data_IF_698329449953
#
_entry.id   IF_698329449953
#
_cell.length_a   1.000
_cell.length_b   1.000
_cell.length_c   1.000
_cell.angle_alpha   90.00
_cell.angle_beta   90.00
_cell.angle_gamma   90.00
#
_symmetry.space_group_name_H-M   'P 1'
#
loop_
_entity.id
_entity.type
_entity.pdbx_description
1 polymer ?
#
# COMPACT_ATOMS: atom_id res chain seq x y z
N UNK A 1 10.86 -14.37 -8.38
CA UNK A 1 9.64 -13.46 -8.69
C UNK A 1 9.00 -12.75 -7.19
N UNK A 2 9.35 -11.45 -7.22
CA UNK A 2 8.43 -11.20 -5.64
C UNK A 2 6.76 -11.94 -5.25
N UNK A 3 6.82 -11.92 -4.13
CA UNK A 3 5.47 -12.59 -3.96
C UNK A 3 4.09 -12.48 -4.65
N UNK A 4 4.08 -10.67 -4.21
CA UNK A 4 3.29 -9.36 -5.43
C UNK A 4 2.96 -10.06 -6.70
N UNK A 5 4.27 -10.42 -7.73
CA UNK A 5 3.89 -10.30 -8.89
C UNK A 5 3.40 -11.98 -8.90
N UNK A 6 3.98 -13.15 -8.13
CA UNK A 6 3.21 -14.32 -8.40
C UNK A 6 2.07 -14.18 -8.00
N UNK A 7 1.26 -13.39 -6.83
CA UNK A 7 -0.19 -13.30 -6.45
C UNK A 7 -0.67 -12.27 -7.56
N UNK A 8 -0.63 -11.96 -8.30
CA UNK A 8 -0.90 -10.51 -9.44
C UNK A 8 -0.85 -11.59 -10.58
N UNK A 9 0.02 -12.29 -10.86
CA UNK A 9 -0.32 -13.23 -12.22
C UNK A 9 -1.17 -14.39 -12.44
N UNK A 10 -0.93 -14.94 -10.91
CA UNK A 10 -2.31 -16.20 -10.23
C UNK A 10 -3.56 -15.26 -11.28
N UNK A 11 -3.66 -13.85 -11.30
CA UNK A 11 -4.85 -13.37 -11.55
C UNK A 11 -5.11 -12.81 -13.24
N UNK A 12 -4.10 -13.46 -13.47
CA UNK A 12 -4.22 -13.12 -15.37
C UNK A 12 -4.98 -13.69 -15.76
N UNK A 13 -5.70 -13.11 -16.48
CA UNK A 13 -7.29 -13.03 -17.21
C UNK A 13 -8.61 -13.02 -16.65
N UNK A 14 -8.82 -12.66 -15.60
CA UNK A 14 -9.76 -12.18 -14.40
C UNK A 14 -10.16 -10.84 -15.29
N UNK A 15 -11.70 -11.13 -15.59
CA UNK A 15 -12.44 -9.91 -16.16
C UNK A 15 -13.72 -9.45 -15.75
N UNK A 16 -14.02 -8.38 -16.17
CA UNK A 16 -15.17 -7.58 -15.48
C UNK A 16 -16.44 -8.68 -16.39
N UNK A 17 -17.69 -8.84 -15.51
CA UNK A 17 -18.67 -9.55 -16.51
C UNK A 17 -19.69 -8.36 -17.07
N UNK A 18 -20.07 -8.02 -18.15
CA UNK A 18 -20.75 -6.97 -18.93
C UNK A 18 -22.47 -7.54 -18.62
N UNK A 19 -22.72 -6.57 -18.26
CA UNK A 19 -24.08 -6.27 -17.47
C UNK A 19 -24.39 -6.64 -16.32
N UNK A 20 -25.77 -7.02 -15.85
CA UNK A 20 -26.36 -6.46 -14.27
C UNK A 20 -25.82 -8.26 -13.57
N UNK A 21 -24.54 -8.03 -13.70
CA UNK A 21 -23.81 -9.30 -13.38
C UNK A 21 -22.76 -9.17 -13.18
N UNK A 22 -22.28 -9.36 -12.05
CA UNK A 22 -20.83 -8.96 -11.34
C UNK A 22 -19.65 -9.80 -11.07
N UNK A 23 -18.73 -10.01 -11.40
CA UNK A 23 -17.73 -10.87 -10.95
C UNK A 23 -17.56 -10.90 -9.76
N UNK A 24 -17.95 -11.73 -9.20
CA UNK A 24 -17.52 -12.20 -7.56
C UNK A 24 -16.21 -12.31 -7.48
N UNK A 25 -15.31 -12.38 -7.92
CA UNK A 25 -13.63 -12.47 -7.68
C UNK A 25 -13.43 -10.92 -8.16
N UNK A 26 -14.04 -10.07 -8.48
CA UNK A 26 -13.37 -8.43 -8.57
C UNK A 26 -13.95 -7.90 -7.25
N UNK A 27 -14.99 -8.46 -6.87
CA UNK A 27 -15.87 -7.86 -5.62
C UNK A 27 -14.83 -8.63 -4.64
N UNK A 28 -14.33 -9.99 -4.21
CA UNK A 28 -13.36 -10.64 -3.39
C UNK A 28 -12.46 -9.45 -3.56
N UNK A 29 -12.01 -8.92 -4.32
CA UNK A 29 -10.68 -8.14 -4.37
C UNK A 29 -11.13 -6.54 -3.33
N UNK A 30 -12.12 -6.08 -3.58
CA UNK A 30 -12.26 -5.20 -3.00
C UNK A 30 -12.89 -5.68 -1.24
N UNK A 31 -13.99 -7.04 -1.19
CA UNK A 31 -13.59 -7.00 0.18
C UNK A 31 -12.77 -7.47 0.92
N UNK A 32 -12.00 -8.65 0.43
CA UNK A 32 -10.56 -8.68 0.80
C UNK A 32 -9.47 -7.46 1.26
N UNK A 33 -9.69 -6.58 0.64
CA UNK A 33 -8.65 -5.51 1.09
C UNK A 33 -9.37 -4.39 1.67
N UNK A 34 -10.56 -4.83 2.57
CA UNK A 34 -11.57 -3.36 3.00
C UNK A 34 -12.34 -2.50 2.37
N UNK A 35 -12.39 -2.75 1.23
CA UNK A 35 -13.58 -2.03 0.77
C UNK A 35 -14.76 -2.86 0.33
N UNK A 36 -15.16 -2.67 1.39
CA UNK A 36 -16.53 -3.02 1.54
C UNK A 36 -17.51 -2.32 0.93
N UNK A 37 -17.20 -1.12 0.45
CA UNK A 37 -18.36 -0.15 -0.30
C UNK A 37 -18.44 0.28 -1.74
N UNK A 38 -17.49 -0.60 -2.30
CA UNK A 38 -17.29 -1.40 -3.70
C UNK A 38 -18.55 -2.06 -3.88
N UNK A 39 -19.62 -1.99 -4.60
CA UNK A 39 -20.61 -3.21 -4.87
C UNK A 39 -20.83 -3.28 -6.28
N UNK A 40 -20.13 -2.51 -7.36
CA UNK A 40 -20.08 -2.98 -8.58
C UNK A 40 -18.32 -2.75 -9.65
N UNK A 41 -18.26 -3.64 -10.15
CA UNK A 41 -17.34 -3.79 -10.96
C UNK A 41 -16.91 -2.68 -12.01
N UNK A 42 -17.95 -2.02 -12.32
CA UNK A 42 -17.84 -0.66 -12.97
C UNK A 42 -16.78 0.62 -12.74
N UNK A 43 -17.14 0.26 -11.35
CA UNK A 43 -15.49 1.67 -10.46
C UNK A 43 -14.18 1.41 -10.39
N UNK A 44 -13.52 2.12 -10.81
CA UNK A 44 -12.38 1.55 -11.34
C UNK A 44 -11.52 1.21 -10.71
N UNK A 45 -11.15 0.01 -10.33
CA UNK A 45 -10.39 -1.16 -9.66
C UNK A 45 -8.58 -1.30 -9.92
N UNK A 46 -8.36 -0.98 -10.29
CA UNK A 46 -6.67 -0.89 -10.85
C UNK A 46 -6.29 -0.52 -9.51
N UNK A 47 -6.76 0.28 -8.06
CA UNK A 47 -5.77 0.53 -6.94
C UNK A 47 -6.46 -0.29 -5.84
N UNK A 48 -7.50 -1.12 -6.19
CA UNK A 48 -8.04 -2.40 -5.52
C UNK A 48 -7.59 -3.48 -5.55
N UNK A 49 -7.31 -3.94 -7.01
CA UNK A 49 -6.69 -5.14 -7.25
C UNK A 49 -4.85 -4.67 -6.63
N UNK A 50 -4.29 -3.66 -6.74
CA UNK A 50 -2.59 -3.54 -6.62
C UNK A 50 -2.78 -3.69 -5.01
N UNK A 51 -3.33 -3.45 -3.81
CA UNK A 51 -4.02 -3.24 -2.72
C UNK A 51 -4.01 -4.75 -2.63
N UNK A 52 -5.37 -5.59 -3.12
CA UNK A 52 -5.41 -6.90 -2.88
C UNK A 52 -4.58 -7.84 -3.01
N UNK A 53 -3.41 -7.47 -4.38
CA UNK A 53 -2.31 -8.56 -3.81
C UNK A 53 -1.28 -7.67 -3.20
N UNK A 54 -1.15 -6.78 -2.79
CA UNK A 54 0.01 -6.72 -1.32
C UNK A 54 -0.54 -6.98 -0.71
N UNK A 55 -1.88 -7.11 -0.27
CA UNK A 55 -2.44 -7.21 1.12
C UNK A 55 -2.09 -9.43 0.78
N UNK A 56 -2.46 -9.79 -0.02
CA UNK A 56 -1.65 -11.20 0.06
C UNK A 56 -0.52 -11.38 -0.06
N UNK A 57 0.85 -10.35 -0.26
CA UNK A 57 1.56 -10.30 0.18
C UNK A 57 2.67 -10.00 1.19
N UNK A 58 1.67 -9.37 2.03
CA UNK A 58 2.13 -8.71 3.39
C UNK A 58 3.08 -7.35 2.61
N UNK A 59 2.47 -6.39 1.82
CA UNK A 59 3.23 -5.34 1.63
C UNK A 59 2.09 -4.41 1.88
N UNK A 60 3.30 -3.18 1.99
CA UNK A 60 2.46 -1.75 2.32
C UNK A 60 1.45 -1.66 1.44
N UNK A 61 0.30 -0.83 1.51
CA UNK A 61 -0.76 -1.05 0.75
C UNK A 61 -1.16 0.80 0.98
N UNK A 62 -2.11 1.59 -0.20
CA UNK A 62 -2.86 2.54 -0.47
C UNK A 62 -3.60 2.71 0.79
N UNK A 63 -4.25 1.55 0.46
CA UNK A 63 -5.88 1.64 1.37
C UNK A 63 -6.82 2.37 1.08
N UNK A 64 -7.11 2.95 -0.31
CA UNK A 64 -7.41 4.23 -0.78
C UNK A 64 -8.13 3.74 -2.46
N UNK A 65 -9.20 3.48 -2.67
CA UNK A 65 -9.61 3.21 -4.09
C UNK A 65 -9.10 4.13 -4.99
N UNK A 66 -8.68 5.02 -5.35
CA UNK A 66 -8.16 5.80 -5.75
C UNK A 66 -6.49 5.44 -6.32
N UNK A 67 -6.11 6.09 -7.61
CA UNK A 67 -4.74 5.15 -7.37
C UNK A 67 -3.69 6.32 -7.77
N UNK A 68 -4.36 7.76 -7.45
CA UNK A 68 -2.80 8.73 -7.02
C UNK A 68 -2.40 8.85 -5.60
N UNK A 69 -3.28 7.85 -4.63
CA UNK A 69 -2.50 7.49 -3.29
C UNK A 69 -1.82 6.61 -2.83
N UNK A 70 -1.22 6.22 -4.38
CA UNK A 70 -0.01 5.03 -4.36
C UNK A 70 1.23 6.17 -4.12
N UNK A 71 1.27 7.23 -4.57
CA UNK A 71 1.71 8.15 -3.96
C UNK A 71 2.93 8.15 -2.85
N UNK A 72 2.05 8.32 -2.04
CA UNK A 72 2.06 8.44 -0.57
C UNK A 72 3.19 7.06 0.43
N UNK A 73 2.81 5.68 -0.60
CA UNK A 73 3.59 4.45 -0.47
C UNK A 73 4.76 4.12 -0.66
N UNK A 74 5.36 3.30 0.35
CA UNK A 74 6.68 2.79 -0.28
C UNK A 74 7.40 4.02 -0.22
N UNK A 75 8.68 3.22 -0.81
CA UNK A 75 9.79 4.46 -1.31
C UNK A 75 9.72 4.83 -2.82
N UNK A 76 10.08 6.05 -3.42
CA UNK A 76 9.94 6.54 -4.66
C UNK A 76 11.34 6.15 -4.90
N UNK A 77 10.98 5.62 -6.03
CA UNK A 77 12.65 4.93 -6.73
C UNK A 77 12.70 5.92 -8.51
N UNK A 78 13.76 5.74 -8.90
CA UNK A 78 14.00 6.33 -10.16
C UNK A 78 14.55 5.14 -10.96
N UNK A 79 15.49 4.16 -10.22
CA UNK A 79 15.76 2.75 -10.79
C UNK A 79 14.17 1.59 -10.61
N UNK A 80 13.72 1.61 -11.08
CA UNK A 80 12.50 0.45 -11.18
C UNK A 80 12.93 -0.69 -11.42
N UNK A 81 11.91 -1.66 -10.42
CA UNK A 81 13.01 -3.14 -10.92
C UNK A 81 10.95 -3.93 -10.96
N UNK A 82 11.10 -4.71 -11.90
CA UNK A 82 9.90 -5.47 -11.85
C UNK A 82 9.24 -5.95 -10.50
N UNK A 83 7.84 -5.86 -10.14
CA UNK A 83 7.31 -5.58 -9.20
C UNK A 83 7.27 -4.38 -7.71
N UNK A 84 7.85 -3.43 -8.63
CA UNK A 84 8.09 -1.97 -7.90
C UNK A 84 6.59 -1.25 -8.45
N UNK A 85 5.64 -0.53 -7.78
CA UNK A 85 4.35 0.25 -8.24
C UNK A 85 4.52 0.82 -9.13
N UNK A 86 3.88 1.26 -9.91
CA UNK A 86 3.96 2.44 -11.10
C UNK A 86 2.71 3.18 -10.90
N UNK A 87 2.40 4.95 -10.80
CA UNK A 87 1.55 5.42 -10.60
C UNK A 87 1.54 6.26 -11.80
N UNK A 88 0.70 6.49 -12.18
CA UNK A 88 0.52 7.36 -13.78
C UNK A 88 -0.89 8.62 -13.51
N UNK A 89 -0.56 9.59 -14.16
CA UNK A 89 -1.69 10.29 -14.38
C UNK A 89 -3.02 10.42 -15.32
N UNK A 90 -4.08 10.75 -14.95
CA UNK A 90 -4.88 10.80 -16.21
C UNK A 90 -5.52 12.17 -16.71
N UNK A 91 -5.59 12.61 -17.92
CA UNK A 91 -5.62 13.97 -18.18
C UNK A 91 -4.77 14.54 -18.11
N UNK A 92 -4.13 15.33 -16.97
CA UNK A 92 -3.21 15.94 -16.49
C UNK A 92 -2.24 15.60 -14.96
N UNK A 93 -1.35 15.76 -15.10
CA UNK A 93 0.14 15.15 -14.18
C UNK A 93 -1.08 16.36 -12.61
N UNK A 94 -1.88 17.56 -12.86
CA UNK A 94 -1.91 18.26 -12.03
C UNK A 94 -3.48 17.20 -11.32
N UNK A 95 -4.39 16.76 -12.02
CA UNK A 95 -5.23 15.89 -11.96
C UNK A 95 -5.48 14.79 -10.70
N UNK A 96 -6.35 14.59 -10.06
CA UNK A 96 -6.47 13.71 -9.13
C UNK A 96 -7.07 12.43 -9.82
N UNK A 97 -7.16 12.45 -10.89
CA UNK A 97 -7.18 10.95 -12.21
C UNK A 97 -5.78 10.38 -11.99
N UNK A 98 -6.21 9.23 -12.08
CA UNK A 98 -5.06 8.31 -12.47
C UNK A 98 -5.23 6.84 -12.44
N UNK A 99 -3.98 6.32 -12.72
CA UNK A 99 -3.96 4.72 -12.89
C UNK A 99 -2.93 4.06 -11.96
N UNK A 100 -2.62 3.02 -12.04
CA UNK A 100 -1.70 2.14 -10.90
C UNK A 100 -1.37 0.48 -11.16
N UNK A 101 -0.62 0.44 -11.39
CA UNK A 101 -0.05 -0.98 -12.17
C UNK A 101 0.72 -1.26 -11.05
N UNK A 102 1.27 -2.46 -11.37
CA UNK A 102 2.64 -3.33 -10.79
C UNK A 102 3.63 -2.96 -12.06
N UNK A 103 4.54 -2.62 -12.42
CA UNK A 103 5.82 -2.55 -13.34
C UNK A 103 6.33 -4.10 -13.35
N UNK A 104 6.66 -4.48 -15.15
CA UNK A 104 7.44 -5.29 -15.59
C UNK A 104 8.77 -4.59 -16.18
N UNK A 105 8.73 -3.74 -16.61
CA UNK A 105 9.66 -3.63 -17.29
C UNK A 105 9.61 -2.08 -18.32
N UNK A 106 10.52 -1.94 -18.86
CA UNK A 106 10.58 -0.37 -20.14
C UNK A 106 10.65 -1.35 -21.18
N UNK A 107 10.09 -0.89 -22.45
CA UNK A 107 10.01 -0.70 -23.94
C UNK A 107 11.54 -0.55 -24.19
N UNK A 108 12.11 -1.31 -25.42
CA UNK A 108 13.57 -1.28 -25.62
C UNK A 108 13.92 0.23 -26.08
N UNK A 109 13.18 0.69 -26.91
CA UNK A 109 13.06 2.85 -26.69
C UNK A 109 12.79 3.36 -25.18
N UNK A 110 12.16 3.05 -24.76
CA UNK A 110 11.97 3.33 -22.95
C UNK A 110 10.98 3.91 -23.24
N UNK A 111 10.30 4.53 -24.58
CA UNK A 111 8.71 5.05 -24.36
C UNK A 111 7.94 4.93 -23.74
N UNK A 112 7.57 3.61 -23.61
CA UNK A 112 6.69 2.67 -23.17
C UNK A 112 6.96 1.71 -21.85
N UNK A 113 6.41 1.67 -20.77
CA UNK A 113 6.33 0.85 -19.61
C UNK A 113 5.41 -0.70 -19.93
N UNK A 114 6.00 -1.79 -19.48
CA UNK A 114 5.04 -2.61 -19.62
C UNK A 114 4.54 -3.10 -17.80
N UNK A 115 3.19 -3.19 -17.96
CA UNK A 115 2.78 -3.10 -16.38
C UNK A 115 1.74 -4.63 -16.70
N UNK A 116 1.66 -5.08 -15.22
CA UNK A 116 0.83 -6.25 -14.66
C UNK A 116 -0.07 -4.99 -13.59
N UNK A 117 -1.86 -5.32 -14.52
CA UNK A 117 -2.37 -4.25 -13.46
C UNK A 117 -3.68 -5.30 -13.51
N UNK A 118 -5.05 -4.58 -12.47
CA UNK A 118 -6.36 -4.99 -12.56
C UNK A 118 -7.00 -3.69 -13.75
N UNK A 119 -8.06 -3.92 -14.09
CA UNK A 119 -8.55 -2.74 -14.55
C UNK A 119 -7.66 -2.08 -16.07
N UNK A 120 -7.51 -2.80 -16.64
CA UNK A 120 -6.41 -2.66 -17.93
C UNK A 120 -7.31 -3.62 -19.39
N UNK A 121 -8.15 -2.28 -19.76
CA UNK A 121 -9.43 -3.22 -20.50
C UNK A 121 -10.16 -3.87 -19.88
N UNK A 122 -10.68 -3.67 -18.46
CA UNK A 122 -11.75 -4.61 -18.03
C UNK A 122 -11.33 -5.85 -17.36
N UNK A 123 -9.95 -5.66 -17.42
CA UNK A 123 -9.09 -7.17 -16.85
C UNK A 123 -7.68 -6.93 -15.85
N UNK A 124 -7.56 -8.15 -15.68
CA UNK A 124 -6.14 -8.31 -15.44
C UNK A 124 -5.85 -8.98 -16.23
N UNK A 125 -4.17 -7.58 -16.94
CA UNK A 125 -3.46 -8.14 -18.22
C UNK A 125 -2.11 -7.59 -17.81
N UNK A 126 -1.40 -7.98 -18.91
CA UNK A 126 -0.15 -7.42 -19.40
C UNK A 126 -0.36 -5.93 -20.21
N UNK A 127 -0.28 -4.70 -19.92
CA UNK A 127 -0.44 -3.62 -20.87
C UNK A 127 0.92 -2.91 -20.96
N UNK A 128 1.00 -1.91 -21.84
CA UNK A 128 2.04 -1.00 -22.04
C UNK A 128 0.92 0.57 -22.16
N UNK A 129 2.11 1.52 -21.01
CA UNK A 129 1.19 2.45 -21.25
C UNK A 129 2.74 3.54 -21.49
N UNK A 130 2.24 4.59 -21.80
CA UNK A 130 3.63 6.01 -22.51
C UNK A 130 4.30 6.07 -21.25
N UNK A 131 5.48 6.37 -20.88
CA UNK A 131 6.53 6.38 -20.35
C UNK A 131 6.29 8.10 -19.77
N UNK A 132 5.86 8.84 -20.45
CA UNK A 132 5.66 10.33 -20.49
C UNK A 132 4.69 10.58 -19.38
N UNK A 133 3.61 9.32 -18.77
CA UNK A 133 2.32 9.78 -18.43
C UNK A 133 2.73 9.17 -16.82
N UNK A 134 3.58 8.45 -16.26
CA UNK A 134 4.49 7.92 -14.52
C UNK A 134 4.84 9.42 -14.20
N UNK A 135 4.33 8.99 -12.95
CA UNK A 135 3.79 10.38 -11.92
C UNK A 135 5.50 9.82 -10.72
N UNK A 136 5.58 8.36 -10.65
CA UNK A 136 6.55 8.14 -9.58
C UNK A 136 6.06 6.17 -9.78
N UNK A 137 7.44 5.42 -9.59
CA UNK A 137 7.56 4.09 -9.46
C UNK A 137 7.63 4.09 -7.68
N UNK A 138 7.04 3.21 -6.93
CA UNK A 138 7.41 3.00 -5.49
C UNK A 138 7.62 1.44 -5.44
N UNK A 139 8.70 1.61 -4.57
CA UNK A 139 9.38 0.49 -3.89
C UNK A 139 8.47 -0.21 -2.57
N UNK A 140 8.02 -1.12 -2.85
CA UNK A 140 7.14 -2.11 -2.13
C UNK A 140 7.92 -2.80 -1.24
N UNK A 141 9.20 -2.63 -0.37
CA UNK A 141 9.61 -3.59 0.23
C UNK A 141 9.05 -3.95 1.73
N UNK A 142 9.07 -5.33 2.07
CA UNK A 142 9.11 -5.48 3.85
C UNK A 142 9.43 -4.36 4.48
N UNK A 143 11.04 -3.96 4.04
CA UNK A 143 11.86 -3.86 5.22
C UNK A 143 12.02 -2.33 4.69
N UNK A 144 10.88 -1.54 3.34
CA UNK A 144 11.15 -0.17 3.52
C UNK A 144 10.74 0.72 4.70
N UNK A 145 11.78 1.48 5.07
CA UNK A 145 11.41 2.32 6.39
C UNK A 145 9.89 2.67 6.24
N UNK A 146 9.14 2.35 7.15
CA UNK A 146 7.77 2.77 7.99
C UNK A 146 8.08 4.66 8.32
N UNK A 147 7.02 5.08 7.65
CA UNK A 147 6.85 6.00 8.05
C UNK A 147 6.35 6.03 9.11
N UNK A 148 7.28 7.07 9.95
CA UNK A 148 7.35 6.98 11.67
C UNK A 148 6.68 8.38 11.49
N UNK A 149 5.17 7.80 12.43
CA UNK A 149 4.30 8.62 11.98
C UNK A 149 4.78 10.18 12.78
N UNK A 150 3.97 10.92 12.39
CA UNK A 150 4.04 12.80 13.10
C UNK A 150 2.99 12.90 14.35
N UNK A 151 3.27 14.06 14.96
CA UNK A 151 2.19 14.30 16.34
C UNK A 151 2.15 13.42 17.21
N UNK A 152 0.91 13.33 18.07
CA UNK A 152 0.71 12.44 18.33
C UNK A 152 -0.28 11.45 18.71
N UNK A 153 -0.16 10.14 18.80
CA UNK A 153 -1.55 9.77 18.82
C UNK A 153 -1.85 8.57 20.15
N UNK A 154 -2.93 8.45 20.24
CA UNK A 154 -3.30 8.18 21.84
C UNK A 154 -4.68 6.89 21.51
N UNK A 155 -5.04 6.06 23.05
CA UNK A 155 -6.17 5.65 22.35
C UNK A 155 -7.19 6.40 22.15
N UNK A 156 -7.78 5.61 21.21
CA UNK A 156 -9.14 6.17 20.88
C UNK A 156 -8.84 6.84 19.51
N UNK A 157 -7.57 7.30 18.92
CA UNK A 157 -7.21 7.56 17.83
C UNK A 157 -7.61 6.33 16.38
N UNK A 158 -7.80 7.13 15.28
CA UNK A 158 -8.01 5.78 13.86
C UNK A 158 -7.33 6.38 13.24
N UNK A 159 -6.92 5.53 12.43
CA UNK A 159 -6.04 6.23 10.43
C UNK A 159 -4.79 5.50 9.93
N UNK A 160 -4.59 6.04 8.85
CA UNK A 160 -2.84 4.85 8.52
C UNK A 160 -1.73 5.22 9.83
N UNK A 161 -1.88 6.97 10.43
CA UNK A 161 -0.79 7.05 11.27
C UNK A 161 -0.59 6.06 12.36
N UNK A 162 -1.89 5.42 12.78
CA UNK A 162 -2.14 4.40 14.00
C UNK A 162 -1.63 2.80 13.59
N UNK A 163 -1.54 2.45 12.07
CA UNK A 163 -1.30 1.35 11.37
C UNK A 163 -0.08 1.35 11.47
N UNK A 164 0.60 2.37 10.84
CA UNK A 164 1.67 2.68 10.72
C UNK A 164 2.78 2.46 12.13
N UNK A 165 2.28 3.08 12.95
CA UNK A 165 2.54 3.01 14.26
C UNK A 165 2.64 1.97 15.01
N UNK A 166 1.54 0.83 14.52
CA UNK A 166 1.38 -0.60 14.77
C UNK A 166 1.98 -1.33 14.04
N UNK A 167 2.27 -1.03 13.04
CA UNK A 167 3.61 -2.12 12.03
C UNK A 167 4.55 -1.64 12.62
N UNK A 168 5.10 -0.25 12.81
CA UNK A 168 6.54 -0.13 13.63
C UNK A 168 6.74 -0.75 15.23
N UNK A 169 5.81 -0.98 15.93
CA UNK A 169 5.84 -1.65 16.97
C UNK A 169 5.98 -3.18 16.95
N UNK A 170 5.51 -3.77 16.04
CA UNK A 170 5.13 -5.13 15.64
C UNK A 170 6.83 -5.35 15.01
N UNK A 171 7.39 -4.92 14.32
CA UNK A 171 8.35 -4.86 13.67
C UNK A 171 9.66 -5.06 14.70
N UNK A 172 9.23 -4.06 15.77
CA UNK A 172 10.70 -3.92 16.84
C UNK A 172 9.92 -4.66 17.84
N UNK A 173 9.37 -5.58 17.98
CA UNK A 173 8.71 -7.10 19.06
C UNK A 173 7.49 -6.33 19.82
N UNK A 174 6.73 -5.58 19.59
CA UNK A 174 5.50 -4.90 20.49
C UNK A 174 4.40 -5.42 19.51
N UNK A 175 4.04 -6.89 19.60
CA UNK A 175 2.79 -7.00 18.92
C UNK A 175 1.56 -6.58 19.44
N UNK A 176 1.05 -5.60 18.60
CA UNK A 176 -0.04 -5.07 19.13
C UNK A 176 -1.92 -5.87 18.69
N UNK A 177 -1.18 -7.24 17.97
CA UNK A 177 -2.31 -7.45 16.84
C UNK A 177 -2.22 -7.57 14.95
N UNK A 178 -3.56 -6.92 14.71
CA UNK A 178 -3.82 -7.16 13.49
C UNK A 178 -3.40 -5.27 13.24
N UNK A 179 -2.43 -4.62 12.67
CA UNK A 179 -2.47 -3.12 12.25
C UNK A 179 -3.88 -3.15 11.64
N UNK A 180 -4.65 -2.99 12.20
CA UNK A 180 -5.96 -2.54 11.87
C UNK A 180 -6.09 -0.44 11.34
N UNK A 181 -5.14 -0.03 12.42
CA UNK A 181 -5.23 1.43 12.33
C UNK A 181 -6.46 1.89 13.44
N UNK A 182 -6.67 1.26 14.29
CA UNK A 182 -7.55 0.91 15.67
C UNK A 182 -6.31 1.70 16.40
N UNK A 183 -6.51 2.53 17.52
CA UNK A 183 -5.37 3.06 18.55
C UNK A 183 -6.22 2.11 19.53
N UNK A 184 -6.57 1.23 19.86
CA UNK A 184 -6.91 0.10 20.91
C UNK A 184 -6.35 0.02 22.12
N UNK A 185 -6.93 -0.65 23.26
CA UNK A 185 -6.11 -1.21 24.48
C UNK A 185 -4.90 -2.18 24.14
N UNK A 186 -4.77 -2.94 22.91
CA UNK A 186 -3.30 -3.96 22.71
C UNK A 186 -2.41 -2.98 22.19
N UNK A 187 -2.68 -1.89 21.23
CA UNK A 187 -1.74 -0.80 20.51
C UNK A 187 -1.37 -0.22 22.13
N UNK A 188 -2.08 0.55 22.97
CA UNK A 188 -1.57 1.72 24.35
C UNK A 188 -0.69 0.36 24.95
N UNK A 189 -0.89 -0.44 25.30
CA UNK A 189 -0.57 -1.52 26.05
C UNK A 189 0.65 -1.84 25.83
N UNK A 190 1.12 -2.22 24.11
CA UNK A 190 2.69 -2.35 23.89
C UNK A 190 3.64 -1.04 23.45
N UNK A 191 2.48 0.17 23.64
CA UNK A 191 3.28 1.24 22.78
C UNK A 191 3.82 1.48 24.74
N UNK A 192 3.15 1.20 25.65
CA UNK A 192 4.00 1.45 27.13
C UNK A 192 4.87 0.36 27.23
N UNK A 193 4.94 -0.70 26.38
CA UNK A 193 6.05 -1.63 26.59
C UNK A 193 6.99 -0.62 25.78
N UNK A 194 6.68 -0.63 24.80
CA UNK A 194 8.22 0.63 24.19
C UNK A 194 8.33 1.27 24.46
N UNK A 195 7.92 2.56 25.23
CA UNK A 195 8.19 3.38 26.06
C UNK A 195 9.06 2.83 27.20
N UNK A 196 8.73 2.00 28.31
CA UNK A 196 9.42 1.36 29.27
C UNK A 196 10.76 0.58 28.45
N UNK A 197 11.03 0.12 27.78
CA UNK A 197 12.05 -0.87 27.46
C UNK A 197 13.15 0.66 26.78
N UNK A 198 12.70 1.58 25.91
CA UNK A 198 13.39 2.65 25.45
C UNK A 198 13.89 3.91 26.38
N UNK A 199 13.68 3.60 27.77
CA UNK A 199 13.36 4.87 28.99
C UNK A 199 13.00 6.11 28.60
N UNK A 200 11.90 6.16 27.72
CA UNK A 200 10.41 7.42 27.51
C UNK A 200 9.52 7.19 28.38
N UNK A 201 9.24 8.39 28.95
CA UNK A 201 7.84 8.60 29.42
C UNK A 201 6.63 7.46 29.22
N UNK A 202 6.48 6.47 30.81
CA UNK A 202 5.46 5.82 30.39
C UNK A 202 3.79 6.08 30.34
N UNK A 203 3.22 7.22 28.80
CA UNK A 203 2.24 7.70 29.38
C UNK A 203 1.37 7.09 28.32
N UNK A 204 1.58 6.00 27.63
CA UNK A 204 0.68 5.60 26.80
C UNK A 204 -0.04 6.31 25.14
N UNK A 205 0.99 7.33 25.32
CA UNK A 205 0.85 8.47 24.14
C UNK A 205 2.22 8.38 23.09
N UNK A 206 1.44 8.07 21.30
CA UNK A 206 2.79 8.29 20.82
C UNK A 206 2.97 9.52 20.97
N UNK A 207 4.16 10.01 20.61
CA UNK A 207 4.68 12.12 20.72
C UNK A 207 6.24 11.15 20.11
N UNK A 208 6.70 13.28 19.61
CA UNK A 208 7.94 13.02 19.63
C UNK A 208 8.81 12.29 19.80
N UNK A 209 9.29 12.08 20.97
CA UNK A 209 10.56 11.41 21.25
C UNK A 209 9.83 10.03 20.92
N UNK A 210 9.00 9.53 21.03
CA UNK A 210 8.78 7.66 20.11
C UNK A 210 8.96 7.74 19.11
N UNK A 211 8.66 9.19 18.29
CA UNK A 211 8.77 9.18 16.62
C UNK A 211 10.67 8.79 16.53
N UNK A 212 11.19 10.03 17.47
CA UNK A 212 12.78 9.53 17.22
C UNK A 212 13.43 8.78 17.60
N UNK A 213 13.01 7.91 18.88
CA UNK A 213 13.05 6.47 19.10
C UNK A 213 12.88 5.54 17.71
N UNK A 214 11.73 5.45 17.22
CA UNK A 214 11.91 4.34 16.23
C UNK A 214 12.35 5.11 14.87
N UNK A 215 12.75 5.97 14.25
CA UNK A 215 13.28 6.52 13.54
C UNK A 215 14.40 6.18 13.71
N UNK A 216 15.95 5.67 14.89
CA UNK A 216 16.85 5.54 14.98
C UNK A 216 16.90 3.89 15.44
N UNK A 217 15.61 3.39 15.57
CA UNK A 217 15.76 1.70 15.61
C UNK A 217 15.87 1.31 13.80
N UNK A 218 14.77 2.12 13.04
CA UNK A 218 14.97 2.31 11.87
C UNK A 218 16.33 2.41 10.94
N UNK A 219 16.88 3.33 11.20
CA UNK A 219 18.29 3.37 10.76
C UNK A 219 19.39 2.63 11.06
N UNK A 220 18.82 1.75 12.32
CA UNK A 220 19.85 0.66 12.99
C UNK A 220 19.74 -0.15 12.58
N UNK A 221 18.72 -0.41 11.58
CA UNK A 221 18.25 -1.99 11.19
C UNK A 221 18.89 -2.01 9.56
N UNK A 222 19.29 -0.70 8.72
CA UNK A 222 19.49 -0.76 7.28
C UNK A 222 21.04 -0.69 6.77
#
# INVERSE_FOLDING_TARGET
MSQLLKTAFNELGVSEIKGSQHSDHILDYARESGFEFIHDDETPWCSVFVNWCCEKSDLPRSRKANARSWLDVGTSTKDPRPGDVVVFWRESPDSWKGHVAIFLGFSHDNKSVFCLGGNQKDSVCVASYGADKILSFRRLDKDVALAVPGGFLKQGDKGGDVEDLQLLLKRHGYDCGEADGVFGSATERELRKFQLDNNLTVDGIYGPQCAETLKNLENAQA
#
